data_IF_807842435103
#
_entry.id   IF_807842435103
#
_cell.length_a   1.000
_cell.length_b   1.000
_cell.length_c   1.000
_cell.angle_alpha   90.00
_cell.angle_beta   90.00
_cell.angle_gamma   90.00
#
_symmetry.space_group_name_H-M   'P 1'
#
loop_
_entity.id
_entity.type
_entity.pdbx_description
1 polymer ?
#
# COMPACT_ATOMS: atom_id res chain seq x y z
N UNK A 1 -7.18 50.60 45.15
CA UNK A 1 -7.29 49.43 45.68
C UNK A 1 -7.44 48.88 44.05
N UNK A 2 -5.99 48.57 43.10
CA UNK A 2 -6.71 47.62 41.74
C UNK A 2 -6.35 46.40 41.78
N UNK A 3 -7.72 46.34 40.51
CA UNK A 3 -7.37 44.89 40.75
C UNK A 3 -7.18 44.28 39.52
N UNK A 4 -5.89 43.55 39.43
CA UNK A 4 -5.72 43.01 38.52
C UNK A 4 -6.42 41.72 37.27
N UNK A 5 -6.59 42.10 35.95
CA UNK A 5 -7.47 41.47 35.26
C UNK A 5 -6.76 39.96 34.63
N UNK A 6 -7.68 38.88 34.71
CA UNK A 6 -7.10 37.48 33.90
C UNK A 6 -6.66 37.35 32.88
N UNK A 7 -5.34 37.34 32.33
CA UNK A 7 -4.84 37.04 30.96
C UNK A 7 -3.98 35.18 31.03
N UNK A 8 -5.21 34.89 30.76
CA UNK A 8 -5.38 32.93 30.45
C UNK A 8 -6.13 32.05 29.52
N UNK A 9 -7.05 32.80 28.39
CA UNK A 9 -7.53 32.40 27.80
C UNK A 9 -6.93 31.91 26.09
N UNK A 10 -5.84 32.89 25.69
CA UNK A 10 -5.47 33.07 24.35
C UNK A 10 -4.56 31.32 24.33
N UNK A 11 -3.29 30.80 25.37
CA UNK A 11 -2.82 29.85 25.18
C UNK A 11 -3.43 28.36 25.20
N UNK A 12 -4.38 28.42 25.28
CA UNK A 12 -5.19 27.20 25.25
C UNK A 12 -5.91 26.84 23.66
N UNK A 13 -6.23 27.90 23.02
CA UNK A 13 -6.49 27.61 21.85
C UNK A 13 -5.64 26.99 20.72
N UNK A 14 -4.00 27.42 20.76
CA UNK A 14 -3.46 27.27 20.09
C UNK A 14 -2.60 25.90 20.04
N UNK A 15 -2.90 25.07 21.63
CA UNK A 15 -2.14 23.78 21.72
C UNK A 15 -3.18 22.58 21.27
N UNK A 16 -4.39 22.77 20.99
CA UNK A 16 -5.58 21.98 21.04
C UNK A 16 -6.01 22.26 19.47
N UNK A 17 -5.37 22.99 18.22
CA UNK A 17 -5.58 23.08 16.98
C UNK A 17 -4.20 22.13 16.27
N UNK A 18 -3.15 22.24 17.41
CA UNK A 18 -1.75 21.28 16.94
C UNK A 18 -2.53 20.22 17.36
N UNK A 19 -3.04 19.67 18.40
CA UNK A 19 -2.97 18.22 18.83
C UNK A 19 -3.81 17.85 17.70
N UNK A 20 -5.02 18.52 17.39
CA UNK A 20 -5.94 17.66 16.51
C UNK A 20 -5.23 17.02 14.79
N UNK A 21 -4.40 18.55 14.35
CA UNK A 21 -3.44 18.18 13.24
C UNK A 21 -2.14 17.05 13.39
N UNK A 22 -1.82 16.76 14.60
CA UNK A 22 -1.15 15.63 14.76
C UNK A 22 -1.95 14.61 15.04
N UNK A 23 -3.06 14.29 15.64
CA UNK A 23 -4.22 13.07 15.24
C UNK A 23 -4.44 12.64 14.38
N UNK A 24 -4.61 13.30 13.31
CA UNK A 24 -5.04 13.29 11.80
C UNK A 24 -3.99 12.69 11.25
N UNK A 25 -3.08 13.67 11.11
CA UNK A 25 -1.82 13.14 10.47
C UNK A 25 -0.94 11.25 11.01
N UNK A 26 -0.99 10.92 12.13
CA UNK A 26 -1.08 10.07 13.16
C UNK A 26 -1.90 8.85 12.57
N UNK A 27 -3.13 8.94 12.15
CA UNK A 27 -3.87 8.47 11.82
C UNK A 27 -3.85 7.71 10.62
N UNK A 28 -3.78 8.80 9.44
CA UNK A 28 -3.65 8.43 7.90
C UNK A 28 -2.52 7.72 7.90
N UNK A 29 -1.23 8.27 8.28
CA UNK A 29 -0.09 7.37 8.15
C UNK A 29 0.06 5.73 9.11
N UNK A 30 -0.76 5.27 10.07
CA UNK A 30 -0.96 4.61 10.28
C UNK A 30 -2.66 3.67 9.14
N UNK A 31 -3.38 4.48 8.78
CA UNK A 31 -4.29 3.49 7.52
C UNK A 31 -3.69 3.51 6.31
N UNK A 32 -2.64 4.31 6.23
CA UNK A 32 -2.03 4.20 4.72
C UNK A 32 -1.06 3.06 5.20
N UNK A 33 -0.30 2.24 6.51
CA UNK A 33 0.72 1.63 6.55
C UNK A 33 0.07 0.26 6.23
N UNK A 34 -1.02 0.45 7.22
CA UNK A 34 -1.67 -0.94 7.23
C UNK A 34 -2.41 -1.26 5.67
N UNK A 35 -3.36 -0.62 4.84
CA UNK A 35 -2.96 -0.61 4.05
C UNK A 35 -2.18 -1.19 2.97
N UNK A 36 -0.99 -0.72 3.31
CA UNK A 36 0.39 -1.06 2.35
C UNK A 36 0.71 -2.83 2.83
N UNK A 37 0.57 -3.05 4.13
CA UNK A 37 0.80 -4.03 4.64
C UNK A 37 -0.36 -5.18 4.46
N UNK A 38 -1.48 -5.06 4.06
CA UNK A 38 -2.31 -5.74 3.27
C UNK A 38 -2.30 -6.10 1.88
N UNK A 39 -1.65 -5.48 1.30
CA UNK A 39 -1.04 -5.61 -0.09
C UNK A 39 0.45 -6.22 -0.30
N UNK A 40 1.10 -6.47 0.98
CA UNK A 40 2.32 -7.17 0.59
C UNK A 40 2.00 -8.90 0.83
N UNK A 41 1.06 -8.66 2.34
CA UNK A 41 0.24 -9.99 2.42
C UNK A 41 -0.34 -10.80 0.92
N UNK A 42 -1.33 -9.87 0.91
CA UNK A 42 -2.31 -10.33 -0.08
C UNK A 42 -1.24 -10.61 -1.65
N UNK A 43 -0.51 -10.00 -1.84
CA UNK A 43 0.84 -10.18 -3.06
C UNK A 43 1.24 -11.83 -2.66
N UNK A 44 1.86 -12.28 -1.99
CA UNK A 44 2.41 -13.25 -1.01
C UNK A 44 1.60 -14.62 -1.37
N UNK A 45 -0.04 -14.47 -0.89
CA UNK A 45 -0.52 -15.18 -0.92
C UNK A 45 -1.45 -15.59 -2.67
N UNK A 46 -1.60 -14.49 -2.92
CA UNK A 46 -2.22 -14.86 -4.50
C UNK A 46 -0.75 -15.01 -5.91
N UNK A 47 0.70 -15.27 -5.15
CA UNK A 47 1.02 -15.69 -6.10
C UNK A 47 1.60 -17.53 -5.94
N UNK A 48 1.17 -17.39 -4.51
CA UNK A 48 1.37 -19.48 -4.35
C UNK A 48 -0.38 -20.07 -4.62
N UNK A 49 -1.39 -19.10 -5.13
CA UNK A 49 -2.55 -19.83 -5.03
C UNK A 49 -3.45 -18.67 -6.09
N UNK A 50 -3.80 -19.90 -6.81
CA UNK A 50 -5.10 -19.20 -7.91
C UNK A 50 -6.22 -18.19 -7.11
N UNK A 51 -6.88 -17.29 -7.82
CA UNK A 51 -7.37 -16.06 -7.57
C UNK A 51 -8.57 -16.83 -6.66
N UNK A 52 -8.96 -18.08 -7.39
CA UNK A 52 -10.21 -18.32 -6.68
C UNK A 52 -9.93 -19.25 -5.24
N UNK A 53 -8.48 -20.09 -5.38
CA UNK A 53 -8.25 -20.53 -4.11
C UNK A 53 -7.79 -19.85 -2.89
N UNK A 54 -7.42 -18.56 -3.34
CA UNK A 54 -6.91 -17.73 -1.85
C UNK A 54 -7.99 -17.40 -1.56
N UNK A 55 -8.06 -17.36 -0.02
CA UNK A 55 -8.68 -16.66 0.85
C UNK A 55 -8.77 -15.77 1.41
N UNK A 56 -9.82 -14.04 1.59
CA UNK A 56 -9.28 -13.20 2.73
C UNK A 56 -9.77 -13.92 3.99
N UNK A 57 -9.88 -14.29 4.57
CA UNK A 57 -9.97 -15.27 5.84
C UNK A 57 -8.25 -15.32 5.72
N UNK A 58 -7.58 -15.95 5.07
CA UNK A 58 -6.00 -16.34 5.68
C UNK A 58 -5.52 -14.83 5.56
N UNK A 59 -5.67 -14.38 4.21
CA UNK A 59 -4.76 -13.05 4.14
C UNK A 59 -5.27 -11.53 5.73
N UNK A 60 -6.03 -12.09 6.29
CA UNK A 60 -6.16 -11.35 7.42
C UNK A 60 -6.10 -12.03 8.63
N UNK A 61 -5.96 -13.54 8.99
CA UNK A 61 -5.12 -14.56 9.50
C UNK A 61 -3.77 -13.71 9.67
N UNK A 62 -3.00 -13.76 8.90
CA UNK A 62 -1.70 -13.01 7.90
C UNK A 62 -1.40 -11.67 8.96
N UNK A 63 -2.45 -11.13 8.66
CA UNK A 63 -2.48 -9.55 9.29
C UNK A 63 -2.50 -9.43 10.38
N UNK A 64 -3.16 -10.61 11.05
CA UNK A 64 -3.84 -10.15 12.52
C UNK A 64 -4.92 -9.44 12.79
N UNK A 65 -5.49 -9.53 12.13
CA UNK A 65 -7.13 -8.29 11.73
C UNK A 65 -8.17 -9.61 11.75
N UNK A 66 -9.20 -8.49 12.05
CA UNK A 66 -10.56 -9.39 11.64
C UNK A 66 -10.83 -8.81 9.87
N UNK A 67 -11.57 -10.14 9.36
CA UNK A 67 -12.31 -9.97 8.24
C UNK A 67 -12.95 -8.66 7.73
N UNK A 68 -13.73 -8.56 8.29
CA UNK A 68 -14.36 -7.01 8.84
C UNK A 68 -13.62 -5.67 8.27
N UNK A 69 -12.72 -5.67 9.19
CA UNK A 69 -11.05 -4.96 9.24
C UNK A 69 -10.83 -5.00 7.69
N UNK A 70 -10.30 -5.80 6.89
CA UNK A 70 -9.88 -5.86 6.22
C UNK A 70 -10.92 -5.54 5.31
N UNK A 71 -12.42 -6.12 5.12
CA UNK A 71 -12.99 -5.03 3.91
C UNK A 71 -13.27 -3.45 4.29
N UNK A 72 -12.97 -2.94 5.27
CA UNK A 72 -12.81 -1.64 5.16
C UNK A 72 -11.88 -0.97 4.40
N UNK A 73 -10.59 -1.49 4.36
CA UNK A 73 -9.80 -0.89 2.89
C UNK A 73 -9.85 -1.62 1.33
N UNK A 74 -10.72 -2.89 1.76
CA UNK A 74 -10.94 -3.38 0.90
C UNK A 74 -12.08 -4.10 -0.04
N UNK A 75 -13.19 -3.43 -0.20
CA UNK A 75 -14.57 -3.58 0.00
C UNK A 75 -15.02 -4.75 -0.69
N UNK A 76 -14.34 -5.36 -1.60
CA UNK A 76 -14.26 -6.94 -2.22
C UNK A 76 -12.98 -7.65 -2.42
N UNK A 77 -13.05 -9.00 -2.23
CA UNK A 77 -11.64 -9.74 -2.44
C UNK A 77 -11.08 -8.96 -4.26
N UNK A 78 -11.41 -8.74 -5.36
CA UNK A 78 -11.28 -8.26 -6.51
C UNK A 78 -10.23 -6.69 -6.43
N UNK A 79 -10.96 -5.92 -5.17
CA UNK A 79 -10.24 -4.80 -5.17
C UNK A 79 -8.82 -4.59 -4.40
N UNK A 80 -8.51 -5.82 -3.41
CA UNK A 80 -7.58 -6.12 -2.34
C UNK A 80 -6.29 -6.60 -3.78
N UNK A 81 -6.97 -7.73 -4.87
CA UNK A 81 -6.37 -8.41 -6.05
C UNK A 81 -5.64 -7.35 -6.82
N UNK A 82 -6.23 -6.50 -7.36
CA UNK A 82 -6.46 -5.50 -8.01
C UNK A 82 -4.72 -4.60 -7.55
N UNK A 83 -5.11 -4.07 -6.47
CA UNK A 83 -3.97 -3.20 -5.74
C UNK A 83 -2.56 -4.34 -5.33
N UNK A 84 -2.59 -5.55 -4.79
CA UNK A 84 -2.13 -6.44 -5.38
C UNK A 84 -1.04 -6.69 -6.48
N UNK A 85 -1.94 -6.68 -7.81
CA UNK A 85 -1.28 -6.52 -9.31
C UNK A 85 -0.61 -5.19 -9.00
N UNK A 86 -1.04 -4.36 -9.07
CA UNK A 86 -0.83 -2.63 -9.11
C UNK A 86 0.07 -2.41 -8.28
N UNK A 87 0.80 -3.14 -7.62
CA UNK A 87 1.97 -3.28 -6.42
C UNK A 87 3.10 -3.60 -6.84
N UNK A 88 2.90 -4.50 -7.83
CA UNK A 88 3.79 -5.78 -8.53
C UNK A 88 3.88 -5.09 -9.66
N UNK A 89 3.10 -4.38 -10.17
CA UNK A 89 3.18 -3.45 -11.62
C UNK A 89 4.13 -2.72 -11.31
N UNK A 90 4.36 -1.86 -10.41
CA UNK A 90 5.04 -0.85 -9.64
C UNK A 90 6.21 -1.03 -9.63
N UNK A 91 6.41 -1.97 -8.68
CA UNK A 91 7.95 -2.72 -8.13
C UNK A 91 8.73 -3.14 -9.74
N UNK A 92 7.97 -3.80 -10.27
CA UNK A 92 8.27 -4.19 -12.20
C UNK A 92 9.21 -2.72 -12.41
N UNK A 93 8.16 -2.34 -12.64
CA UNK A 93 8.42 -0.89 -13.37
C UNK A 93 9.35 -0.07 -12.94
N UNK A 94 9.78 0.00 -11.38
CA UNK A 94 10.45 1.04 -10.78
C UNK A 94 12.03 -0.38 -10.88
N UNK A 95 11.76 -1.55 -11.13
CA UNK A 95 12.85 -2.57 -11.44
C UNK A 95 13.54 -2.42 -12.73
N UNK A 96 12.33 -1.54 -14.06
CA UNK A 96 12.93 -1.87 -14.98
C UNK A 96 13.30 -0.74 -15.65
N UNK A 97 13.46 0.13 -15.00
CA UNK A 97 13.54 1.88 -14.76
C UNK A 97 15.29 1.64 -15.01
N UNK A 98 15.64 1.69 -16.54
CA UNK A 98 17.19 1.57 -16.73
C UNK A 98 16.66 2.92 -17.05
N UNK A 99 16.24 4.43 -17.17
CA UNK A 99 16.70 5.18 -17.92
C UNK A 99 17.52 5.93 -17.72
N UNK A 100 18.76 6.10 -16.50
CA UNK A 100 19.96 5.89 -15.82
C UNK A 100 21.15 5.31 -16.65
N UNK A 101 20.52 3.66 -16.96
CA UNK A 101 21.39 3.01 -16.90
C UNK A 101 22.47 3.86 -18.30
N UNK A 102 23.99 3.16 -18.48
CA UNK A 102 24.72 3.72 -19.60
C UNK A 102 24.98 2.36 -20.97
N UNK A 103 23.73 2.54 -21.01
CA UNK A 103 23.48 1.36 -22.08
C UNK A 103 22.68 2.09 -23.67
N UNK A 104 22.75 1.91 -25.00
CA UNK A 104 22.05 2.55 -26.33
C UNK A 104 20.99 2.21 -25.68
N UNK A 105 19.90 3.06 -26.17
CA UNK A 105 18.28 3.15 -26.09
C UNK A 105 17.76 2.00 -26.71
N UNK A 106 17.89 1.28 -27.31
CA UNK A 106 17.74 -0.02 -27.78
C UNK A 106 18.01 -1.14 -26.93
N UNK A 107 19.43 -1.22 -25.92
CA UNK A 107 19.42 -1.94 -25.05
C UNK A 107 18.50 -1.85 -23.99
N UNK A 108 18.53 -0.89 -23.55
CA UNK A 108 17.28 -0.20 -22.25
C UNK A 108 16.01 -0.42 -22.72
N UNK A 109 15.60 -0.75 -23.77
CA UNK A 109 14.19 -0.98 -24.32
C UNK A 109 14.42 -2.31 -23.79
N UNK A 110 15.37 -3.50 -24.29
CA UNK A 110 15.08 -4.48 -24.92
C UNK A 110 15.41 -5.12 -23.42
N UNK A 111 16.56 -4.56 -22.48
CA UNK A 111 16.72 -5.29 -21.01
C UNK A 111 15.29 -5.27 -20.18
N UNK A 112 14.25 -3.43 -20.50
CA UNK A 112 13.34 -3.74 -19.79
C UNK A 112 11.97 -4.46 -20.27
N UNK A 113 11.81 -4.93 -21.16
CA UNK A 113 10.92 -6.18 -21.94
C UNK A 113 11.31 -7.18 -21.50
N UNK A 114 12.73 -7.44 -21.76
CA UNK A 114 13.17 -9.26 -20.87
C UNK A 114 13.04 -8.98 -19.54
N UNK A 115 13.34 -7.98 -18.67
CA UNK A 115 12.58 -7.99 -17.33
C UNK A 115 11.39 -8.13 -17.06
N UNK A 116 10.55 -7.59 -17.85
CA UNK A 116 8.67 -7.53 -17.90
C UNK A 116 8.40 -8.55 -18.09
N UNK A 117 8.99 -9.99 -19.42
CA UNK A 117 8.96 -11.01 -19.91
C UNK A 117 8.77 -12.03 -18.64
N UNK A 118 10.11 -11.86 -17.42
CA UNK A 118 10.83 -12.64 -17.42
C UNK A 118 9.69 -12.79 -16.20
N UNK A 119 9.14 -11.21 -15.27
CA UNK A 119 8.27 -10.96 -14.52
C UNK A 119 7.07 -11.88 -14.57
N UNK A 120 6.47 -11.32 -15.55
CA UNK A 120 5.47 -12.12 -16.36
C UNK A 120 5.18 -13.68 -16.01
N UNK A 121 6.44 -14.30 -16.69
CA UNK A 121 6.90 -16.21 -16.78
C UNK A 121 6.49 -16.30 -15.38
N UNK A 122 7.04 -15.70 -14.50
CA UNK A 122 7.03 -16.21 -13.05
C UNK A 122 6.07 -16.04 -12.20
N UNK A 123 5.05 -15.09 -12.76
CA UNK A 123 3.87 -14.98 -11.90
C UNK A 123 2.72 -15.63 -13.15
N UNK A 124 3.02 -16.09 -13.95
CA UNK A 124 2.24 -16.79 -15.11
C UNK A 124 1.07 -17.73 -14.37
N UNK A 125 1.15 -18.26 -13.06
CA UNK A 125 0.09 -18.75 -12.21
C UNK A 125 -0.97 -17.99 -11.64
N UNK A 126 -1.03 -17.01 -11.13
CA UNK A 126 -1.54 -15.95 -10.77
C UNK A 126 -2.19 -14.98 -12.05
N UNK A 127 -1.70 -15.02 -13.02
CA UNK A 127 -2.43 -14.64 -14.27
C UNK A 127 -3.44 -15.29 -15.09
N UNK A 128 -2.30 -16.85 -14.98
CA UNK A 128 -3.54 -17.40 -16.08
C UNK A 128 -5.15 -18.14 -15.52
N UNK A 129 -5.66 -17.16 -14.35
CA UNK A 129 -6.46 -17.59 -13.46
C UNK A 129 -7.59 -16.24 -13.96
N UNK A 130 -7.37 -15.65 -15.18
CA UNK A 130 -8.16 -14.15 -15.52
C UNK A 130 -9.20 -15.30 -16.74
#
# INVERSE_FOLDING_TARGET
>A
MDKPAHPSQRARSATRSQEGSQRRTRTRLDTESRRAQLVELGTRVFAEKSYDEASVDEIAALAGISKGLLYHYFPTKRDLYLACLQAVAEELLARADLSDAPLPPLERLRAGIDAYLAFAAEHARAYLAL
#
